data_IF_383994786483
#
_entry.id   IF_383994786483
#
_cell.length_a   1.000
_cell.length_b   1.000
_cell.length_c   1.000
_cell.angle_alpha   90.00
_cell.angle_beta   90.00
_cell.angle_gamma   90.00
#
_symmetry.space_group_name_H-M   'P 1'
#
loop_
_entity.id
_entity.type
_entity.pdbx_description
1 polymer ?
#
# COMPACT_ATOMS: atom_id res chain seq x y z
N UNK A 1 5.77 40.69 43.61
CA UNK A 1 6.50 39.80 43.18
C UNK A 1 5.31 38.61 45.11
N UNK A 2 4.84 37.85 43.96
CA UNK A 2 4.25 36.69 45.27
C UNK A 2 2.84 36.65 43.95
N UNK A 3 2.73 37.02 42.86
CA UNK A 3 1.54 36.19 41.93
C UNK A 3 2.21 35.15 41.22
N UNK A 4 3.59 35.02 41.03
CA UNK A 4 4.51 34.69 40.45
C UNK A 4 4.52 32.87 40.77
N UNK A 5 3.91 32.67 41.68
CA UNK A 5 4.70 31.19 41.95
C UNK A 5 3.21 30.07 42.62
N UNK A 6 2.09 30.55 41.85
CA UNK A 6 0.68 29.82 42.11
C UNK A 6 0.83 28.94 40.35
N UNK A 7 1.16 29.80 39.55
CA UNK A 7 1.36 28.93 38.14
C UNK A 7 1.81 27.69 37.68
N UNK A 8 3.07 27.58 38.84
CA UNK A 8 3.64 26.39 38.80
C UNK A 8 3.48 25.10 39.26
N UNK A 9 2.24 24.90 40.39
CA UNK A 9 1.88 24.38 40.58
C UNK A 9 0.73 23.54 40.37
N UNK A 10 0.24 23.62 39.17
CA UNK A 10 -1.00 23.12 38.43
C UNK A 10 0.00 22.25 37.20
N UNK A 11 0.53 22.19 36.75
CA UNK A 11 1.68 21.57 36.08
C UNK A 11 1.81 20.13 36.88
N UNK A 12 1.93 19.82 38.29
CA UNK A 12 2.17 18.28 38.57
C UNK A 12 0.97 17.80 38.75
N UNK A 13 -0.11 17.39 38.27
CA UNK A 13 -1.16 16.47 38.08
C UNK A 13 -1.30 16.01 37.08
N UNK A 14 -0.40 15.98 36.30
CA UNK A 14 -0.67 14.76 35.05
C UNK A 14 -0.20 13.64 35.56
N UNK A 15 -0.39 12.76 36.61
CA UNK A 15 0.04 11.83 37.14
C UNK A 15 0.71 11.09 35.75
N UNK A 16 1.71 10.11 36.10
CA UNK A 16 2.49 9.46 35.28
C UNK A 16 1.53 8.25 34.44
N UNK A 17 1.33 8.29 33.22
CA UNK A 17 1.19 7.36 32.21
C UNK A 17 2.14 6.96 32.07
N UNK A 18 3.38 6.07 32.73
CA UNK A 18 4.67 4.96 31.80
C UNK A 18 4.15 5.16 30.31
N UNK A 19 5.39 5.91 30.29
CA UNK A 19 5.98 5.42 28.68
C UNK A 19 7.04 4.13 28.94
N UNK A 20 5.90 3.12 29.07
CA UNK A 20 7.23 1.88 28.71
C UNK A 20 7.87 2.04 27.66
N UNK A 21 9.13 2.81 27.56
CA UNK A 21 9.83 3.40 26.48
C UNK A 21 10.54 2.25 25.43
N UNK A 22 10.32 0.89 25.53
CA UNK A 22 10.35 0.04 24.36
C UNK A 22 9.04 -0.70 23.90
N UNK A 23 7.81 -0.36 23.89
CA UNK A 23 6.53 -0.98 23.75
C UNK A 23 5.66 -0.31 22.99
N UNK A 24 4.77 -0.37 22.05
CA UNK A 24 3.86 -0.13 21.68
C UNK A 24 2.56 0.43 22.44
N UNK A 25 1.94 1.06 22.59
CA UNK A 25 0.95 1.71 23.22
C UNK A 25 -0.22 0.41 22.90
N UNK A 26 -0.84 0.33 23.97
CA UNK A 26 -1.73 -0.42 24.45
C UNK A 26 -3.23 0.25 24.25
N UNK A 27 -3.11 1.51 24.08
CA UNK A 27 -4.14 2.20 23.82
C UNK A 27 -5.60 1.97 22.73
N UNK A 28 -5.24 0.63 21.88
CA UNK A 28 -5.68 0.75 20.84
C UNK A 28 -6.06 -0.67 21.16
N UNK A 29 -5.94 -1.84 22.24
CA UNK A 29 -5.78 -2.81 22.35
C UNK A 29 -7.04 -3.57 22.27
N UNK A 30 -8.43 -2.77 22.86
CA UNK A 30 -9.74 -3.07 22.81
C UNK A 30 -10.41 -3.10 21.77
N UNK A 31 -9.77 -3.23 20.53
CA UNK A 31 -10.16 -2.97 19.17
C UNK A 31 -11.11 -3.96 18.80
N UNK A 32 -12.38 -4.10 18.16
CA UNK A 32 -13.03 -5.80 17.78
C UNK A 32 -12.19 -6.00 16.48
N UNK A 33 -11.45 -7.13 16.42
CA UNK A 33 -10.76 -7.42 15.16
C UNK A 33 -11.78 -7.42 14.73
N UNK A 34 -12.87 -8.96 14.96
CA UNK A 34 -13.53 -9.64 14.44
C UNK A 34 -14.78 -9.01 13.59
N UNK A 35 -15.39 -7.42 13.97
CA UNK A 35 -16.27 -7.36 13.53
C UNK A 35 -15.35 -6.05 12.32
N UNK A 36 -13.86 -5.80 12.55
CA UNK A 36 -13.67 -5.24 11.13
C UNK A 36 -13.05 -5.89 10.34
N UNK A 37 -13.03 -7.25 10.56
CA UNK A 37 -12.60 -7.78 9.13
C UNK A 37 -13.62 -8.69 8.26
N UNK A 38 -15.09 -9.19 9.27
CA UNK A 38 -16.30 -9.33 9.30
C UNK A 38 -16.88 -8.02 8.26
N UNK A 39 -16.61 -7.20 8.29
CA UNK A 39 -17.66 -5.97 7.64
C UNK A 39 -16.74 -5.31 6.80
N UNK A 40 -17.45 -5.59 5.51
CA UNK A 40 -16.58 -4.80 4.49
C UNK A 40 -16.41 -3.46 3.90
N UNK A 41 -17.41 -2.77 4.83
CA UNK A 41 -17.40 -1.06 5.64
C UNK A 41 -15.88 -0.90 6.05
N UNK A 42 -16.33 -1.93 7.51
CA UNK A 42 -14.96 -1.15 8.60
C UNK A 42 -13.71 -1.86 8.11
N UNK A 43 -13.43 -2.99 7.56
CA UNK A 43 -12.06 -3.40 6.83
C UNK A 43 -11.75 -2.72 5.37
N UNK A 44 -12.51 -1.85 5.03
CA UNK A 44 -12.32 -1.22 3.99
C UNK A 44 -11.44 0.21 4.40
N UNK A 45 -11.98 0.86 5.30
CA UNK A 45 -11.65 1.63 5.90
C UNK A 45 -10.00 1.57 6.80
N UNK A 46 -9.35 0.43 7.04
CA UNK A 46 -8.54 0.28 7.41
C UNK A 46 -7.29 -0.24 5.70
N UNK A 47 -7.88 -1.01 5.61
CA UNK A 47 -7.60 -1.27 4.20
C UNK A 47 -7.08 -0.09 3.24
N UNK A 48 -7.59 0.97 3.22
CA UNK A 48 -7.33 2.06 2.40
C UNK A 48 -6.39 2.82 2.88
N UNK A 49 -6.89 2.93 3.95
CA UNK A 49 -5.54 3.41 5.37
C UNK A 49 -4.13 3.17 4.88
N UNK A 50 -3.78 1.51 5.51
CA UNK A 50 -3.21 0.65 5.08
C UNK A 50 -2.16 1.07 4.00
N UNK A 51 -3.01 1.32 2.58
CA UNK A 51 -2.80 0.92 1.32
C UNK A 51 -3.10 2.62 0.28
N UNK A 52 -3.06 3.61 1.76
CA UNK A 52 -2.87 5.26 1.39
C UNK A 52 -3.94 5.60 0.30
N UNK A 53 -4.88 4.87 0.06
CA UNK A 53 -6.45 4.84 -0.92
C UNK A 53 -7.19 5.66 -0.30
N UNK A 54 -7.49 6.03 0.92
CA UNK A 54 -8.45 7.04 2.04
C UNK A 54 -7.74 7.06 3.31
N UNK A 55 -8.86 7.93 4.23
CA UNK A 55 -8.47 8.63 5.33
C UNK A 55 -8.43 7.47 6.27
N UNK A 56 -7.42 7.81 7.30
CA UNK A 56 -6.77 6.98 8.46
C UNK A 56 -8.08 7.46 9.28
N UNK A 57 -8.43 6.63 10.59
CA UNK A 57 -8.83 6.54 11.88
C UNK A 57 -7.77 7.04 12.35
N UNK A 58 -7.88 7.23 13.88
CA UNK A 58 -6.50 7.47 14.77
C UNK A 58 -5.61 6.24 14.97
N UNK A 59 -5.97 4.86 14.84
CA UNK A 59 -5.86 3.65 15.04
C UNK A 59 -5.17 3.51 13.77
N UNK A 60 -6.06 3.26 12.96
CA UNK A 60 -5.31 3.03 11.39
C UNK A 60 -3.94 3.68 11.37
N UNK A 61 -3.96 5.37 11.56
CA UNK A 61 -2.53 5.65 11.27
C UNK A 61 -1.90 5.15 12.14
N UNK A 62 -2.03 4.68 13.15
CA UNK A 62 -1.03 4.47 14.59
C UNK A 62 -0.86 2.94 13.81
N UNK A 63 -1.19 2.04 13.55
CA UNK A 63 -1.02 0.49 12.90
C UNK A 63 -0.45 0.98 11.83
N UNK A 64 -0.57 2.13 10.93
CA UNK A 64 0.48 2.13 9.78
C UNK A 64 1.80 2.60 9.85
N UNK A 65 1.94 3.27 10.90
CA UNK A 65 3.07 3.91 11.43
C UNK A 65 3.95 2.48 11.94
N UNK A 66 3.68 2.01 12.91
CA UNK A 66 4.33 0.88 13.67
C UNK A 66 4.21 -0.74 12.92
N UNK A 67 3.35 -0.87 11.65
CA UNK A 67 3.26 -1.98 11.16
C UNK A 67 4.64 -2.38 10.55
N UNK A 68 5.28 -1.55 9.82
CA UNK A 68 6.71 -1.78 9.32
C UNK A 68 8.17 -2.46 10.28
N UNK A 69 8.12 -1.64 11.48
CA UNK A 69 8.74 -1.96 12.33
C UNK A 69 8.35 -3.47 13.24
N UNK A 70 7.20 -3.38 13.65
CA UNK A 70 6.66 -4.32 13.89
C UNK A 70 6.69 -5.60 13.03
N UNK A 71 6.50 -6.25 11.82
CA UNK A 71 7.20 -6.77 11.05
C UNK A 71 8.59 -7.39 11.08
N UNK A 72 9.29 -5.96 10.85
CA UNK A 72 11.28 -6.21 10.87
C UNK A 72 11.75 -6.91 12.27
N UNK A 73 11.14 -6.36 13.84
CA UNK A 73 11.31 -6.91 14.64
C UNK A 73 10.48 -7.86 15.03
N UNK A 74 9.99 -8.78 13.99
CA UNK A 74 9.39 -9.72 14.54
C UNK A 74 8.22 -9.16 16.13
N UNK A 75 7.41 -8.13 16.28
CA UNK A 75 6.74 -7.92 17.24
C UNK A 75 7.70 -7.76 18.41
N UNK A 76 8.91 -7.63 18.49
CA UNK A 76 9.39 -7.49 19.75
C UNK A 76 8.97 -6.82 20.87
N UNK A 77 8.17 -5.26 20.68
CA UNK A 77 7.96 -4.34 20.57
C UNK A 77 5.91 -4.26 21.32
N UNK A 78 5.22 -5.48 20.38
CA UNK A 78 4.01 -5.67 20.81
C UNK A 78 3.51 -6.03 22.28
N UNK A 79 2.19 -6.00 22.49
CA UNK A 79 1.60 -6.44 23.46
C UNK A 79 1.35 -8.04 23.12
N UNK A 80 0.86 -8.86 23.76
CA UNK A 80 0.13 -10.37 24.12
C UNK A 80 -0.53 -10.07 22.59
N UNK A 81 -1.49 -8.93 23.12
CA UNK A 81 -3.09 -8.63 22.61
C UNK A 81 -2.73 -8.26 21.19
N UNK A 82 -2.03 -7.72 20.76
CA UNK A 82 -1.41 -7.29 19.40
C UNK A 82 -1.23 -8.32 18.78
N UNK A 83 0.01 -9.21 19.07
CA UNK A 83 0.66 -10.25 18.53
C UNK A 83 -0.40 -11.18 17.81
N UNK A 84 -1.34 -11.88 18.90
CA UNK A 84 -2.53 -12.24 18.85
C UNK A 84 -3.56 -11.92 18.05
N UNK A 85 -3.85 -10.72 18.03
CA UNK A 85 -4.68 -9.93 17.15
C UNK A 85 -4.03 -9.99 15.50
N UNK A 86 -2.68 -9.80 15.43
CA UNK A 86 -2.03 -9.81 14.28
C UNK A 86 -1.96 -10.76 13.45
N UNK A 87 -1.80 -12.40 14.06
CA UNK A 87 -1.94 -13.44 13.64
C UNK A 87 -3.32 -13.40 12.84
N UNK A 88 -4.24 -13.24 13.89
CA UNK A 88 -5.89 -13.67 13.47
C UNK A 88 -5.89 -12.92 12.07
N UNK A 89 -5.65 -11.59 11.95
CA UNK A 89 -5.66 -10.55 11.21
C UNK A 89 -5.25 -11.22 9.45
N UNK A 90 -3.86 -11.62 9.63
CA UNK A 90 -2.79 -12.11 8.42
C UNK A 90 -3.32 -13.47 7.93
N UNK A 91 -4.28 -14.31 8.86
CA UNK A 91 -4.70 -15.61 8.43
C UNK A 91 -5.92 -15.12 8.07
N UNK A 92 -6.75 -14.55 8.65
CA UNK A 92 -8.19 -14.02 7.66
C UNK A 92 -7.93 -13.56 6.63
N UNK A 93 -7.23 -12.61 6.36
CA UNK A 93 -6.87 -12.43 4.91
C UNK A 93 -6.51 -13.22 4.31
N UNK A 94 -5.24 -13.75 4.68
CA UNK A 94 -5.18 -14.88 3.70
C UNK A 94 -6.15 -15.90 3.19
N UNK A 95 -7.16 -16.20 4.08
CA UNK A 95 -8.11 -16.93 3.59
C UNK A 95 -9.14 -16.77 3.17
N UNK A 96 -9.55 -15.61 3.77
CA UNK A 96 -10.48 -14.73 3.14
C UNK A 96 -10.66 -13.58 2.23
N UNK A 97 -9.80 -12.39 2.15
CA UNK A 97 -9.29 -11.59 1.32
C UNK A 97 -8.05 -11.42 0.33
N UNK A 98 -8.76 -12.72 -0.36
CA UNK A 98 -6.65 -12.61 -1.29
C UNK A 98 -6.56 -11.77 -1.96
N UNK A 99 -6.92 -10.91 -2.47
CA UNK A 99 -6.74 -9.90 -3.39
C UNK A 99 -6.45 -8.48 -2.29
N UNK A 100 -6.75 -8.05 -1.70
CA UNK A 100 -6.57 -6.96 -0.48
C UNK A 100 -5.44 -7.99 0.21
N UNK A 101 -5.47 -8.74 0.47
CA UNK A 101 -3.90 -9.36 1.27
C UNK A 101 -2.73 -9.63 0.14
N UNK A 102 -3.28 -9.77 -1.28
CA UNK A 102 -1.61 -10.01 -2.03
C UNK A 102 -1.55 -8.57 -2.30
N UNK A 103 -2.41 -7.46 -1.92
CA UNK A 103 -2.02 -5.82 -2.10
C UNK A 103 -0.87 -5.42 -0.65
N UNK A 104 -1.65 -5.94 0.58
CA UNK A 104 -0.73 -5.63 1.23
C UNK A 104 0.17 -6.04 1.19
N UNK A 105 0.28 -7.79 1.40
CA UNK A 105 1.49 -8.34 1.32
C UNK A 105 2.62 -7.63 0.12
N UNK A 106 2.46 -7.15 -0.52
CA UNK A 106 3.60 -6.64 -1.69
C UNK A 106 3.59 -5.35 -1.23
N UNK A 107 2.76 -4.53 -0.74
CA UNK A 107 3.53 -3.25 -0.04
C UNK A 107 4.18 -3.38 1.51
N UNK A 108 4.21 -4.15 2.41
CA UNK A 108 5.22 -4.74 3.72
C UNK A 108 5.53 -5.80 3.60
N UNK A 109 5.58 -6.70 2.97
CA UNK A 109 6.25 -7.67 2.75
C UNK A 109 6.89 -8.82 0.99
N UNK A 110 7.46 -7.88 0.49
CA UNK A 110 7.49 -8.39 -0.94
C UNK A 110 8.00 -9.19 -0.78
N UNK A 111 9.04 -9.67 -0.10
CA UNK A 111 9.86 -10.46 -0.18
C UNK A 111 9.49 -11.89 0.70
N UNK A 112 8.38 -12.00 1.18
CA UNK A 112 7.79 -12.56 1.77
C UNK A 112 8.59 -13.22 3.23
N UNK A 113 8.97 -12.30 3.80
CA UNK A 113 10.36 -12.53 4.40
C UNK A 113 9.49 -12.80 6.37
N UNK A 114 8.58 -12.29 5.98
CA UNK A 114 7.88 -11.37 7.53
C UNK A 114 6.89 -12.17 8.08
N UNK A 115 5.64 -12.50 7.33
CA UNK A 115 4.67 -13.24 7.44
C UNK A 115 4.67 -14.33 7.92
N UNK A 116 6.03 -15.47 6.65
CA UNK A 116 5.95 -16.81 6.71
C UNK A 116 6.47 -17.30 8.57
N UNK A 117 7.52 -16.49 8.64
CA UNK A 117 8.47 -16.40 10.43
C UNK A 117 6.85 -15.98 11.55
N UNK A 118 6.18 -14.85 11.43
CA UNK A 118 5.22 -14.75 12.37
C UNK A 118 4.08 -15.93 12.82
N UNK A 119 4.06 -16.69 11.14
CA UNK A 119 2.77 -17.61 11.52
C UNK A 119 3.97 -18.77 12.30
N UNK A 120 4.83 -18.87 12.02
CA UNK A 120 5.78 -20.16 12.21
C UNK A 120 5.89 -19.93 14.13
N UNK A 121 6.05 -18.96 14.27
CA UNK A 121 6.43 -18.32 15.80
C UNK A 121 5.40 -18.45 16.32
N UNK A 122 3.92 -18.03 16.09
CA UNK A 122 2.79 -17.86 16.63
C UNK A 122 2.03 -18.92 16.89
N UNK A 123 2.72 -20.67 15.76
CA UNK A 123 2.60 -21.64 15.94
C UNK A 123 2.63 -22.19 17.26
N UNK A 124 3.71 -21.83 16.83
CA UNK A 124 4.93 -22.49 18.34
C UNK A 124 4.56 -21.69 19.71
N UNK A 125 4.27 -20.56 19.43
CA UNK A 125 3.59 -20.22 21.09
C UNK A 125 2.36 -20.75 21.33
N UNK A 126 1.73 -21.53 20.50
CA UNK A 126 0.48 -22.49 21.31
C UNK A 126 -0.73 -21.23 20.92
N UNK A 127 -0.45 -20.19 19.99
CA UNK A 127 -1.80 -19.64 19.43
C UNK A 127 -2.85 -20.19 19.03
N UNK A 128 -3.36 -20.87 19.42
CA UNK A 128 -4.45 -21.47 18.49
C UNK A 128 -5.16 -20.62 17.82
N UNK A 129 -4.85 -21.02 16.21
CA UNK A 129 -5.43 -20.87 14.95
C UNK A 129 -6.74 -20.81 14.57
N UNK A 130 -7.63 -21.24 15.77
CA UNK A 130 -8.99 -21.70 16.17
C UNK A 130 -9.90 -20.73 15.12
N UNK A 131 -10.01 -21.50 14.12
CA UNK A 131 -11.96 -21.23 13.30
C UNK A 131 -11.32 -20.25 11.82
N UNK A 132 -10.30 -20.70 11.23
CA UNK A 132 -11.02 -20.04 9.86
C UNK A 132 -10.87 -21.21 8.83
N UNK A 133 -11.73 -21.19 8.28
CA UNK A 133 -12.12 -22.76 7.47
C UNK A 133 -10.75 -22.70 6.22
N UNK A 134 -10.55 -24.07 5.60
CA UNK A 134 -9.40 -24.09 5.16
C UNK A 134 -10.25 -23.64 3.43
N UNK A 135 -9.47 -22.76 2.73
CA UNK A 135 -10.08 -22.34 1.45
C UNK A 135 -10.41 -23.54 0.34
N UNK A 136 -11.34 -23.97 0.36
CA UNK A 136 -11.81 -24.51 -0.76
C UNK A 136 -11.18 -25.29 -1.74
N UNK A 137 -10.17 -25.28 -2.04
CA UNK A 137 -9.42 -25.74 -2.73
C UNK A 137 -10.24 -26.93 -3.52
N UNK A 138 -10.83 -26.30 -4.77
CA UNK A 138 -11.40 -27.33 -5.23
C UNK A 138 -10.76 -28.46 -5.86
N UNK A 139 -10.53 -29.77 -4.99
CA UNK A 139 -10.11 -30.77 -5.08
C UNK A 139 -10.33 -31.60 -6.46
N UNK A 140 -10.10 -30.86 -7.87
CA UNK A 140 -10.43 -31.73 -8.74
C UNK A 140 -9.16 -33.13 -8.85
N UNK A 141 -9.78 -33.87 -7.95
CA UNK A 141 -9.33 -35.63 -8.07
C UNK A 141 -10.33 -36.23 -8.30
N UNK A 142 -11.12 -35.95 -9.35
CA UNK A 142 -12.28 -37.43 -9.91
C UNK A 142 -11.85 -37.71 -11.06
N UNK A 143 -10.83 -39.24 -10.68
CA UNK A 143 -10.72 -40.24 -11.96
C UNK A 143 -10.03 -40.31 -12.61
N UNK A 144 -8.90 -40.90 -12.18
CA UNK A 144 -7.86 -41.80 -12.55
C UNK A 144 -8.11 -42.89 -13.13
N UNK A 145 -8.04 -43.59 -14.03
CA UNK A 145 -8.45 -44.81 -15.09
C UNK A 145 -9.82 -44.90 -15.71
N UNK A 146 -9.75 -44.70 -17.00
CA UNK A 146 -10.14 -45.43 -18.10
C UNK A 146 -10.58 -44.44 -19.74
N UNK A 147 -9.51 -43.71 -20.25
CA UNK A 147 -10.20 -44.11 -21.81
C UNK A 147 -8.64 -43.46 -21.72
N UNK A 148 -7.94 -44.52 -22.27
CA UNK A 148 -6.76 -44.13 -23.45
C UNK A 148 -7.46 -44.21 -24.58
N UNK A 149 -6.85 -43.46 -25.62
CA UNK A 149 -7.40 -43.31 -27.15
C UNK A 149 -8.37 -42.08 -27.40
N UNK A 150 -7.89 -41.08 -27.64
CA UNK A 150 -8.77 -39.90 -28.92
C UNK A 150 -9.41 -39.21 -28.23
N UNK A 151 -8.33 -38.31 -27.68
CA UNK A 151 -8.40 -36.21 -27.95
C UNK A 151 -7.53 -35.82 -27.68
N UNK A 152 -6.22 -35.85 -28.65
CA UNK A 152 -5.41 -34.76 -28.49
C UNK A 152 -5.81 -33.42 -29.05
N UNK A 153 -6.78 -32.76 -28.32
CA UNK A 153 -7.10 -31.53 -28.89
C UNK A 153 -6.63 -30.57 -27.80
N UNK A 154 -5.78 -29.74 -28.06
CA UNK A 154 -4.99 -28.62 -27.84
C UNK A 154 -5.89 -27.76 -26.71
N UNK A 155 -5.51 -28.42 -25.76
CA UNK A 155 -5.75 -27.01 -24.22
C UNK A 155 -4.54 -26.39 -24.47
N UNK A 156 -4.95 -25.43 -24.95
CA UNK A 156 -3.99 -24.16 -24.79
C UNK A 156 -4.20 -23.98 -23.30
N UNK A 157 -2.99 -24.48 -22.89
CA UNK A 157 -2.70 -23.75 -21.25
C UNK A 157 -3.11 -22.34 -21.32
N UNK A 158 -4.17 -21.88 -20.60
CA UNK A 158 -4.07 -20.52 -20.50
C UNK A 158 -3.87 -20.03 -19.38
N UNK A 159 -2.53 -19.33 -19.74
CA UNK A 159 -1.48 -19.31 -18.64
C UNK A 159 -2.48 -18.58 -17.56
N UNK A 160 -1.96 -19.06 -16.38
CA UNK A 160 -2.33 -17.75 -15.17
C UNK A 160 -1.10 -17.07 -14.60
N UNK A 161 -1.40 -15.98 -15.99
CA UNK A 161 -0.57 -14.56 -15.90
C UNK A 161 -1.67 -13.37 -15.91
N UNK A 162 -0.44 -12.39 -15.47
CA UNK A 162 -1.70 -10.78 -15.41
C UNK A 162 -2.97 -11.01 -14.56
N UNK A 163 -3.33 -11.27 -13.23
CA UNK A 163 -4.05 -10.50 -12.42
C UNK A 163 -3.21 -9.84 -11.18
N UNK A 164 -1.68 -9.39 -11.25
CA UNK A 164 -1.14 -8.92 -10.76
C UNK A 164 -0.17 -7.84 -11.48
N UNK A 165 -0.04 -7.76 -12.64
CA UNK A 165 1.13 -6.70 -13.38
C UNK A 165 0.73 -5.33 -13.35
N UNK A 166 -0.59 -4.88 -13.84
CA UNK A 166 -1.02 -3.27 -13.86
C UNK A 166 -1.02 -2.41 -12.60
N UNK A 167 -0.69 -1.38 -13.18
CA UNK A 167 -1.29 -0.16 -12.09
C UNK A 167 -2.67 -0.22 -11.90
N UNK A 168 -3.44 0.14 -10.93
CA UNK A 168 -5.04 0.46 -10.48
C UNK A 168 -5.33 1.35 -11.35
N UNK A 169 -6.91 1.38 -11.77
CA UNK A 169 -7.13 2.45 -13.32
C UNK A 169 -7.99 3.38 -11.89
N UNK A 170 -8.39 3.10 -11.01
CA UNK A 170 -9.37 3.67 -10.15
C UNK A 170 -8.71 5.09 -10.11
N UNK A 171 -7.85 5.93 -10.49
CA UNK A 171 -7.85 7.26 -10.51
C UNK A 171 -7.50 7.72 -12.28
N UNK A 172 -7.86 6.53 -13.15
CA UNK A 172 -7.56 7.25 -14.25
C UNK A 172 -8.37 8.31 -14.98
N UNK A 173 -9.81 8.68 -13.86
CA UNK A 173 -10.37 9.26 -14.15
C UNK A 173 -10.68 11.04 -13.66
N UNK A 174 -9.24 11.46 -12.94
CA UNK A 174 -8.59 12.53 -12.82
C UNK A 174 -8.52 13.46 -14.00
N UNK A 175 -9.15 14.97 -13.66
CA UNK A 175 -8.56 15.69 -14.68
C UNK A 175 -7.56 16.37 -14.71
N UNK A 176 -6.67 15.95 -15.70
CA UNK A 176 -5.06 16.52 -15.55
C UNK A 176 -5.24 17.41 -15.90
N UNK A 177 -6.05 18.49 -16.74
CA UNK A 177 -5.73 19.35 -17.46
C UNK A 177 -5.87 20.50 -16.32
N UNK A 178 -7.18 20.21 -15.39
CA UNK A 178 -7.23 21.38 -14.35
C UNK A 178 -6.33 21.27 -13.23
N UNK A 179 -5.72 19.84 -13.06
CA UNK A 179 -4.27 19.71 -12.64
C UNK A 179 -2.93 20.60 -12.75
N UNK A 180 -2.91 20.56 -14.10
CA UNK A 180 -2.32 21.44 -14.70
C UNK A 180 -1.83 22.39 -15.22
N UNK A 181 -3.13 23.28 -15.28
CA UNK A 181 -3.73 24.36 -15.61
C UNK A 181 -3.70 25.80 -13.89
N UNK A 182 -3.80 24.55 -13.11
CA UNK A 182 -4.44 25.32 -11.92
C UNK A 182 -2.97 25.06 -10.71
N UNK A 183 -2.27 26.37 -10.80
CA UNK A 183 -1.57 26.74 -9.76
C UNK A 183 -1.59 25.87 -8.32
N UNK A 184 -2.57 26.18 -7.75
CA UNK A 184 -3.60 25.48 -6.80
C UNK A 184 -3.20 23.90 -6.33
N UNK A 185 -3.63 23.59 -7.41
CA UNK A 185 -4.02 21.56 -7.76
C UNK A 185 -2.63 21.25 -7.75
N UNK A 186 -1.58 22.03 -8.90
CA UNK A 186 -0.24 21.36 -9.47
C UNK A 186 0.48 21.77 -8.24
N UNK A 187 0.46 22.74 -7.06
CA UNK A 187 0.95 22.94 -5.77
C UNK A 187 0.44 22.11 -4.96
N UNK A 188 -0.18 21.22 -4.56
CA UNK A 188 -0.48 20.23 -4.03
C UNK A 188 0.32 18.77 -4.40
N UNK A 189 -0.11 18.58 -5.76
CA UNK A 189 0.43 17.17 -6.25
C UNK A 189 2.35 17.61 -5.90
N UNK A 190 3.09 18.43 -6.65
CA UNK A 190 4.27 18.78 -6.67
C UNK A 190 4.14 18.88 -5.29
N UNK A 191 4.26 19.35 -4.21
CA UNK A 191 4.16 18.88 -2.95
C UNK A 191 4.50 17.77 -2.00
N UNK A 192 3.50 17.38 -2.45
CA UNK A 192 3.51 15.61 -2.22
C UNK A 192 4.29 15.14 -2.59
N UNK A 193 4.86 15.05 -4.09
CA UNK A 193 5.34 14.48 -4.90
C UNK A 193 7.09 14.53 -4.17
N UNK A 194 7.06 15.92 -3.80
CA UNK A 194 8.46 16.64 -3.25
C UNK A 194 8.37 15.92 -1.25
N UNK A 195 7.49 15.24 -0.78
CA UNK A 195 7.64 15.26 -0.04
C UNK A 195 7.56 16.60 1.71
N UNK A 196 7.21 17.34 0.55
CA UNK A 196 7.09 18.86 1.54
C UNK A 196 5.52 19.46 1.73
N UNK A 197 4.33 18.08 1.71
CA UNK A 197 3.15 18.58 1.85
C UNK A 197 2.23 17.76 1.55
N UNK A 198 1.00 17.50 2.56
CA UNK A 198 -0.09 16.68 2.29
C UNK A 198 -0.31 15.87 0.96
N UNK A 199 -0.50 14.59 0.58
CA UNK A 199 -0.85 13.90 -0.22
C UNK A 199 -2.49 14.06 -0.20
N UNK A 200 -2.96 13.75 -1.71
CA UNK A 200 -4.10 13.03 -2.06
C UNK A 200 -3.89 12.08 -2.12
N UNK A 201 -5.41 10.76 -1.95
CA UNK A 201 -5.16 9.48 -2.19
C UNK A 201 -4.68 9.27 -3.61
N UNK A 202 -4.52 9.84 -4.82
CA UNK A 202 -4.28 9.55 -6.28
C UNK A 202 -3.28 9.96 -6.07
N UNK A 203 -2.38 11.34 -5.43
CA UNK A 203 -1.31 11.91 -5.32
C UNK A 203 -0.13 10.72 -4.65
N UNK A 204 -0.42 10.12 -3.64
CA UNK A 204 0.16 9.80 -2.55
C UNK A 204 0.09 7.76 -3.74
N UNK A 205 -1.25 7.81 -4.16
CA UNK A 205 -0.91 6.66 -4.96
C UNK A 205 0.27 6.90 -6.02
N UNK A 206 0.47 7.56 -7.06
CA UNK A 206 1.14 8.07 -7.93
C UNK A 206 2.60 8.03 -7.26
N UNK A 207 2.82 8.76 -6.07
CA UNK A 207 3.87 9.08 -5.54
C UNK A 207 4.73 7.91 -5.38
N UNK A 208 4.01 6.77 -4.88
CA UNK A 208 4.96 5.45 -4.63
C UNK A 208 4.78 4.23 -5.71
N UNK A 209 4.13 4.41 -6.91
CA UNK A 209 4.55 4.11 -8.15
C UNK A 209 5.20 4.49 -9.04
N UNK A 210 5.83 5.75 -8.94
CA UNK A 210 6.45 6.52 -10.21
C UNK A 210 7.98 5.98 -9.84
N UNK A 211 8.33 5.78 -8.88
CA UNK A 211 10.15 5.18 -8.56
C UNK A 211 10.20 4.02 -9.80
N UNK A 212 9.05 3.06 -9.51
CA UNK A 212 8.91 1.50 -10.46
C UNK A 212 8.93 1.64 -12.00
N UNK A 213 7.62 2.60 -11.33
CA UNK A 213 7.25 3.03 -13.75
C UNK A 213 7.87 3.94 -14.26
N UNK A 214 8.81 4.74 -13.69
CA UNK A 214 10.44 5.17 -14.40
C UNK A 214 11.68 4.10 -15.04
N UNK A 215 11.73 2.92 -13.60
CA UNK A 215 12.89 1.84 -13.85
C UNK A 215 12.28 0.94 -14.91
N UNK A 216 10.99 0.54 -15.02
CA UNK A 216 9.82 -0.40 -15.86
C UNK A 216 9.63 0.39 -16.68
N UNK A 217 9.46 1.61 -17.41
CA UNK A 217 9.54 2.71 -18.25
C UNK A 217 7.73 2.50 -18.85
N UNK A 218 7.06 2.44 -17.61
CA UNK A 218 5.84 2.11 -17.38
C UNK A 218 5.00 0.83 -18.09
N UNK A 219 5.36 0.00 -18.32
CA UNK A 219 5.04 -1.25 -18.42
C UNK A 219 3.92 -1.63 -17.97
N UNK A 220 3.56 -1.45 -16.77
CA UNK A 220 2.68 -1.25 -15.58
C UNK A 220 1.32 -0.61 -16.01
N UNK A 221 1.35 0.43 -16.71
CA UNK A 221 0.22 1.49 -16.82
C UNK A 221 -0.63 0.89 -17.56
N UNK A 222 -1.60 1.87 -17.58
CA UNK A 222 -2.78 1.67 -18.27
C UNK A 222 -2.90 2.76 -19.90
N UNK A 223 -3.21 2.70 -21.05
CA UNK A 223 -3.33 3.93 -21.75
C UNK A 223 -3.89 4.87 -21.46
N UNK A 224 -4.52 5.03 -20.25
CA UNK A 224 -4.61 6.35 -19.89
C UNK A 224 -3.55 6.99 -19.57
N UNK A 225 -2.73 6.08 -18.07
CA UNK A 225 -2.01 6.14 -17.51
C UNK A 225 -0.35 6.64 -18.28
N UNK A 226 -0.50 6.52 -19.82
CA UNK A 226 0.75 6.19 -20.15
C UNK A 226 0.73 7.95 -20.72
N UNK A 227 -0.70 7.99 -21.56
CA UNK A 227 -0.85 9.05 -22.51
C UNK A 227 -0.80 10.70 -21.57
N UNK A 228 -1.38 10.31 -20.32
CA UNK A 228 -1.37 11.32 -19.25
C UNK A 228 0.10 11.57 -18.50
N UNK A 229 0.72 10.74 -18.82
CA UNK A 229 2.45 10.69 -18.23
C UNK A 229 2.86 11.31 -19.35
N UNK A 230 2.92 11.22 -20.83
CA UNK A 230 3.56 11.93 -21.93
C UNK A 230 3.11 13.14 -21.87
N UNK A 231 1.89 13.34 -21.64
CA UNK A 231 1.08 14.92 -21.32
C UNK A 231 1.65 15.37 -20.35
N UNK A 232 1.94 15.33 -19.05
CA UNK A 232 2.54 15.70 -17.63
C UNK A 232 3.82 15.99 -18.20
N UNK A 233 4.62 15.17 -18.86
CA UNK A 233 6.28 16.07 -19.07
C UNK A 233 6.43 16.91 -19.96
N UNK A 234 5.55 16.69 -20.83
CA UNK A 234 5.72 17.79 -22.28
C UNK A 234 5.26 18.96 -21.48
N UNK A 235 3.91 19.35 -21.21
CA UNK A 235 3.73 20.24 -20.27
C UNK A 235 4.52 21.10 -19.21
N UNK A 236 4.84 20.10 -18.41
CA UNK A 236 5.72 20.60 -17.18
C UNK A 236 6.65 21.63 -17.84
N UNK A 237 7.59 20.66 -18.96
CA UNK A 237 9.05 20.82 -19.31
C UNK A 237 8.81 22.59 -20.22
N UNK A 238 7.91 22.69 -21.12
CA UNK A 238 7.01 23.98 -21.98
C UNK A 238 6.08 24.99 -21.05
N UNK A 239 5.52 24.74 -19.94
CA UNK A 239 4.96 25.61 -19.28
C UNK A 239 5.54 25.85 -17.58
N UNK A 240 6.25 24.68 -16.96
CA UNK A 240 6.74 25.13 -15.67
C UNK A 240 7.91 24.69 -15.34
N UNK A 241 9.11 24.48 -16.06
CA UNK A 241 10.25 24.07 -16.54
C UNK A 241 11.07 24.07 -15.01
N UNK A 242 10.83 24.89 -13.50
CA UNK A 242 11.68 25.47 -12.79
C UNK A 242 11.03 24.35 -11.87
N UNK A 243 10.14 23.69 -12.05
CA UNK A 243 9.28 22.70 -11.38
C UNK A 243 9.90 21.07 -11.74
N UNK A 244 9.43 21.25 -13.40
CA UNK A 244 10.37 20.10 -13.67
C UNK A 244 11.68 19.67 -13.36
N UNK A 245 12.42 20.56 -13.47
CA UNK A 245 13.92 20.75 -12.88
C UNK A 245 13.94 19.79 -11.69
N UNK A 246 13.58 20.44 -11.22
CA UNK A 246 13.47 19.72 -9.44
C UNK A 246 12.78 18.18 -9.32
N UNK A 247 11.76 17.96 -9.95
CA UNK A 247 11.17 16.70 -10.32
C UNK A 247 12.09 15.73 -10.42
N UNK A 248 12.26 16.09 -12.55
CA UNK A 248 13.83 15.51 -12.30
C UNK A 248 14.99 15.11 -12.12
N UNK A 249 15.21 16.20 -11.17
CA UNK A 249 16.23 15.57 -10.16
C UNK A 249 16.11 15.17 -8.84
N UNK A 250 15.14 15.01 -8.15
CA UNK A 250 14.77 14.13 -7.67
C UNK A 250 14.13 12.19 -8.03
N UNK A 251 13.70 12.35 -9.46
CA UNK A 251 13.00 11.10 -9.97
C UNK A 251 14.35 10.49 -10.98
N UNK A 252 14.43 11.20 -11.42
CA UNK A 252 15.40 10.84 -12.59
C UNK A 252 17.14 11.94 -12.54
N UNK A 253 17.50 12.04 -11.89
CA UNK A 253 18.89 12.80 -11.37
C UNK A 253 19.59 12.33 -12.72
N UNK A 254 20.01 10.90 -13.03
CA UNK A 254 20.72 11.01 -14.35
C UNK A 254 20.29 10.80 -16.03
N UNK A 255 18.87 11.53 -16.03
CA UNK A 255 17.98 11.39 -17.26
C UNK A 255 18.09 10.40 -18.17
N UNK A 256 18.20 9.02 -17.21
CA UNK A 256 18.07 7.66 -17.79
C UNK A 256 16.54 7.24 -18.10
N UNK A 257 15.45 7.92 -17.56
CA UNK A 257 14.31 7.70 -17.80
C UNK A 257 13.23 7.92 -18.32
N UNK A 258 13.29 9.59 -18.41
CA UNK A 258 12.13 10.19 -19.41
C UNK A 258 12.39 10.19 -20.47
N UNK A 259 13.96 10.37 -21.49
CA UNK A 259 14.14 10.76 -22.39
C UNK A 259 14.06 9.34 -23.23
N UNK A 260 13.96 8.05 -22.61
CA UNK A 260 13.93 6.97 -23.19
C UNK A 260 12.38 6.70 -22.89
N UNK A 261 11.74 7.02 -22.03
CA UNK A 261 9.65 7.51 -21.81
C UNK A 261 9.23 7.58 -23.05
N UNK A 262 10.10 9.24 -23.12
CA UNK A 262 9.44 10.03 -24.60
C UNK A 262 9.74 9.39 -25.85
N UNK A 263 10.94 8.49 -25.81
CA UNK A 263 11.35 8.28 -27.41
C UNK A 263 10.26 6.97 -27.42
N UNK A 264 10.03 5.87 -26.66
CA UNK A 264 9.06 4.85 -26.92
C UNK A 264 7.53 5.22 -27.00
N UNK A 265 7.10 6.31 -26.48
CA UNK A 265 6.03 7.06 -26.28
C UNK A 265 5.80 7.47 -27.86
N UNK A 266 6.39 8.23 -28.47
CA UNK A 266 6.18 8.58 -29.77
C UNK A 266 6.80 7.57 -30.62
N UNK A 267 7.82 6.68 -30.48
CA UNK A 267 7.58 5.08 -31.33
C UNK A 267 6.48 4.34 -31.48
N UNK A 268 5.33 4.71 -30.24
CA UNK A 268 4.49 3.97 -29.93
C UNK A 268 3.08 4.76 -30.51
N UNK A 269 3.39 5.73 -31.29
CA UNK A 269 2.34 6.32 -31.70
C UNK A 269 1.52 7.49 -30.49
N UNK A 270 1.92 7.61 -29.24
CA UNK A 270 1.42 8.07 -27.92
C UNK A 270 1.44 9.62 -28.66
N UNK A 271 0.92 10.45 -29.63
CA UNK A 271 0.88 11.69 -29.90
C UNK A 271 0.05 12.36 -29.33
N UNK A 272 0.64 13.63 -28.39
CA UNK A 272 -0.08 14.37 -27.67
C UNK A 272 -0.89 15.28 -28.73
#
# INVERSE_FOLDING_TARGET
MKFFIVALALVALVAAQEEDGDKYTTRYDNIDLDEILKSDRLFKNYYNCLVDEGRCTAEGSYLKRILPDALETNCAKCSDKQRDDGVRAIKYMADNRAEEWKVLKARFDPENKYVEKYLADAEKEGIKLLKLKPPKMKLFIVGLALFAVAFAQDAEVETLEEIGEKYTTKFDKIDLDDILKSDRLFKNYYNCLMDEGPCTPEGNYLKRVLPEALENSCNKCSEKQQKDSVKTIKYLTENRSEAWKVLKAKYDPENKYVEKYLTDADAEGIKL
#
